data_IF_233720349300
#
_entry.id   IF_233720349300
#
_cell.length_a   1.000
_cell.length_b   1.000
_cell.length_c   1.000
_cell.angle_alpha   90.00
_cell.angle_beta   90.00
_cell.angle_gamma   90.00
#
_symmetry.space_group_name_H-M   'P 1'
#
loop_
_entity.id
_entity.type
_entity.pdbx_description
1 polymer ?
#
# COMPACT_ATOMS: atom_id res chain seq x y z
N UNK A 1 -14.71 3.15 8.72
CA UNK A 1 -13.72 2.45 7.99
C UNK A 1 -12.36 3.43 7.69
N UNK A 2 -11.19 2.59 7.61
CA UNK A 2 -9.68 3.93 7.83
C UNK A 2 -9.12 3.88 6.29
N UNK A 3 -9.99 5.13 5.98
CA UNK A 3 -9.32 5.79 4.49
C UNK A 3 -7.71 5.93 4.08
N UNK A 4 -7.50 5.19 3.14
CA UNK A 4 -5.65 6.09 2.91
C UNK A 4 -5.78 7.55 2.37
N UNK A 5 -3.84 7.33 2.29
CA UNK A 5 -4.31 9.32 2.46
C UNK A 5 -5.05 10.14 1.07
N UNK A 6 -4.52 9.61 0.09
CA UNK A 6 -5.34 10.17 -1.18
C UNK A 6 -7.30 10.16 -1.36
N UNK A 7 -7.34 9.07 -0.59
CA UNK A 7 -9.00 8.78 -0.18
C UNK A 7 -9.25 9.37 0.74
N UNK A 8 -9.24 9.72 1.74
CA UNK A 8 -9.15 10.71 2.95
C UNK A 8 -9.13 12.54 1.74
N UNK A 9 -8.24 13.17 1.55
CA UNK A 9 -8.12 13.83 0.89
C UNK A 9 -9.34 14.23 -0.08
N UNK A 10 -9.53 13.09 -0.67
CA UNK A 10 -10.88 13.43 -1.66
C UNK A 10 -11.91 13.42 -0.75
N UNK A 11 -12.26 13.06 0.58
CA UNK A 11 -13.52 13.48 1.03
C UNK A 11 -13.84 14.94 1.29
N UNK A 12 -15.27 14.98 0.94
CA UNK A 12 -15.80 16.38 1.64
C UNK A 12 -16.74 16.20 2.47
N UNK A 13 -16.89 15.71 3.45
CA UNK A 13 -17.75 15.92 4.80
C UNK A 13 -18.46 17.38 5.19
N UNK A 14 -17.75 18.52 4.44
CA UNK A 14 -18.40 19.81 4.65
C UNK A 14 -19.91 19.65 3.62
N UNK A 15 -20.00 19.26 2.87
CA UNK A 15 -21.03 19.19 1.73
C UNK A 15 -21.88 18.77 2.36
N UNK A 16 -22.03 17.83 3.70
CA UNK A 16 -22.88 17.47 4.92
C UNK A 16 -23.94 18.30 5.22
N UNK A 17 -23.02 19.44 5.33
CA UNK A 17 -23.73 20.91 6.25
C UNK A 17 -24.77 21.24 5.42
N UNK A 18 -24.54 21.25 3.95
CA UNK A 18 -25.53 22.15 3.35
C UNK A 18 -26.27 21.01 2.78
N UNK A 19 -26.34 19.79 2.91
CA UNK A 19 -27.57 18.95 2.60
C UNK A 19 -28.33 17.96 3.81
N UNK A 20 -27.58 18.31 4.80
CA UNK A 20 -29.18 18.34 6.05
C UNK A 20 -29.89 19.07 5.95
N UNK A 21 -29.67 20.51 6.30
CA UNK A 21 -30.73 21.19 6.38
C UNK A 21 -31.47 21.44 4.97
N UNK A 22 -31.42 21.20 3.95
CA UNK A 22 -31.79 20.95 2.48
C UNK A 22 -32.99 19.70 2.86
N UNK A 23 -32.37 18.23 3.44
CA UNK A 23 -33.09 17.50 3.70
C UNK A 23 -34.24 17.79 4.59
N UNK A 24 -33.37 18.41 5.77
CA UNK A 24 -34.79 19.21 7.06
C UNK A 24 -36.22 19.97 6.26
N UNK A 25 -35.47 20.85 5.58
CA UNK A 25 -36.94 21.49 4.62
C UNK A 25 -37.52 21.19 3.84
N UNK A 26 -37.29 20.10 3.07
CA UNK A 26 -38.06 19.22 2.51
C UNK A 26 -38.74 18.74 3.28
N UNK A 27 -38.62 18.00 4.14
CA UNK A 27 -39.59 17.70 5.10
C UNK A 27 -40.45 18.53 5.76
N UNK A 28 -39.84 19.32 5.82
CA UNK A 28 -41.18 20.43 6.54
C UNK A 28 -42.01 21.39 5.53
N UNK A 29 -41.45 21.46 4.49
CA UNK A 29 -42.66 21.83 3.45
C UNK A 29 -43.37 20.60 2.95
N UNK A 30 -43.66 19.41 2.63
CA UNK A 30 -44.21 18.71 2.56
C UNK A 30 -45.34 18.49 3.68
N UNK A 31 -44.89 18.70 5.45
CA UNK A 31 -45.68 18.76 6.04
C UNK A 31 -46.24 19.91 6.46
N UNK A 32 -46.38 21.30 6.10
CA UNK A 32 -46.93 21.92 6.36
C UNK A 32 -47.83 22.44 5.08
N UNK A 33 -47.30 21.41 3.71
CA UNK A 33 -48.74 21.98 2.68
C UNK A 33 -49.44 21.10 3.07
N UNK A 34 -49.58 19.83 3.56
CA UNK A 34 -50.16 18.65 3.57
C UNK A 34 -51.37 19.65 5.07
N UNK A 35 -50.70 20.21 6.46
CA UNK A 35 -51.36 20.81 6.99
C UNK A 35 -52.39 21.77 6.89
N UNK A 36 -51.50 22.82 6.07
CA UNK A 36 -52.51 23.65 5.50
C UNK A 36 -53.93 23.21 4.75
N UNK A 37 -53.89 22.09 3.95
CA UNK A 37 -54.96 21.58 3.40
C UNK A 37 -55.77 21.12 4.29
N UNK A 38 -55.63 20.26 5.29
CA UNK A 38 -56.32 19.92 6.37
C UNK A 38 -57.21 21.07 7.45
N UNK A 39 -56.37 21.83 7.74
CA UNK A 39 -56.51 23.55 8.11
C UNK A 39 -57.31 24.26 7.29
N UNK A 40 -57.15 24.40 6.01
CA UNK A 40 -58.35 25.15 4.98
C UNK A 40 -59.87 23.95 5.35
N UNK A 41 -59.49 22.52 4.83
CA UNK A 41 -60.83 21.89 4.99
C UNK A 41 -61.70 22.06 6.16
N UNK A 42 -60.87 21.88 7.67
CA UNK A 42 -61.75 22.25 8.89
C UNK A 42 -62.66 23.60 8.93
N UNK A 43 -61.98 24.67 8.13
CA UNK A 43 -62.72 25.96 8.18
C UNK A 43 -64.09 26.16 6.96
N UNK A 44 -63.83 25.13 6.17
CA UNK A 44 -64.96 25.70 5.12
C UNK A 44 -65.99 25.37 5.87
N UNK A 45 -67.05 24.88 6.91
CA UNK A 45 -67.78 25.06 8.07
C UNK A 45 -68.41 26.39 7.89
N UNK A 46 -67.16 27.12 8.45
CA UNK A 46 -67.01 28.56 9.49
C UNK A 46 -67.41 28.96 8.04
N UNK A 47 -67.08 28.96 6.69
CA UNK A 47 -67.03 30.01 5.51
C UNK A 47 -68.58 29.79 4.63
N UNK A 48 -69.08 28.75 5.39
CA UNK A 48 -70.51 27.81 4.16
C UNK A 48 -70.14 27.20 2.85
N UNK A 49 -69.15 27.17 3.13
CA UNK A 49 -68.63 26.48 1.41
C UNK A 49 -68.84 24.51 1.29
N UNK A 50 -68.93 23.85 2.17
CA UNK A 50 -69.08 22.78 2.35
C UNK A 50 -69.12 22.52 4.27
N UNK A 51 -70.27 21.48 4.16
CA UNK A 51 -70.17 20.73 5.85
C UNK A 51 -70.94 19.49 5.67
N UNK A 52 -71.36 18.54 6.59
CA UNK A 52 -72.10 17.31 6.72
C UNK A 52 -70.96 15.81 6.27
N UNK A 53 -71.65 14.62 6.93
CA UNK A 53 -71.00 13.64 6.68
C UNK A 53 -69.73 13.41 5.84
N UNK A 54 -69.80 14.07 4.88
CA UNK A 54 -68.59 13.63 3.62
C UNK A 54 -67.59 14.58 4.04
N UNK A 55 -67.98 16.11 4.67
CA UNK A 55 -66.88 16.65 4.90
C UNK A 55 -66.29 16.20 6.56
N UNK A 56 -66.94 15.61 6.96
CA UNK A 56 -66.07 14.87 8.16
C UNK A 56 -65.21 13.93 8.10
N UNK A 57 -65.76 13.13 7.10
CA UNK A 57 -64.78 12.03 6.42
C UNK A 57 -63.44 12.40 6.12
N UNK A 58 -63.72 13.69 4.83
CA UNK A 58 -62.74 14.17 4.40
C UNK A 58 -61.94 14.77 5.33
N UNK A 59 -62.24 15.56 6.45
CA UNK A 59 -61.59 16.09 6.96
C UNK A 59 -60.92 14.49 7.72
N UNK A 60 -61.37 13.48 8.35
CA UNK A 60 -60.61 12.63 9.08
C UNK A 60 -59.81 12.39 8.03
N UNK A 61 -59.74 11.78 6.90
CA UNK A 61 -59.26 11.30 5.67
C UNK A 61 -58.04 12.17 6.11
N UNK A 62 -57.89 13.60 5.76
CA UNK A 62 -56.73 14.83 5.66
C UNK A 62 -56.20 14.92 7.11
N UNK A 63 -56.76 14.57 8.16
CA UNK A 63 -55.87 14.93 9.30
C UNK A 63 -55.18 13.01 9.18
N UNK A 64 -55.57 12.30 8.75
CA UNK A 64 -54.79 10.75 8.80
C UNK A 64 -53.28 11.10 8.04
N UNK A 65 -53.86 12.00 6.72
CA UNK A 65 -52.80 12.53 5.85
C UNK A 65 -51.67 13.29 6.49
N UNK A 66 -52.14 14.54 7.11
CA UNK A 66 -51.50 14.70 7.81
C UNK A 66 -50.71 14.67 9.16
N UNK A 67 -51.06 13.39 9.76
CA UNK A 67 -50.27 13.00 10.92
C UNK A 67 -48.82 12.21 10.36
N UNK A 68 -49.54 11.36 9.02
CA UNK A 68 -48.45 10.76 8.08
C UNK A 68 -47.28 11.81 7.81
N UNK A 69 -47.52 13.06 7.12
CA UNK A 69 -46.67 14.06 6.82
C UNK A 69 -45.92 14.53 8.26
N UNK A 70 -46.10 14.68 9.04
CA UNK A 70 -45.36 14.99 10.69
C UNK A 70 -44.52 13.95 10.74
N UNK A 71 -45.17 12.38 10.89
CA UNK A 71 -43.75 11.62 10.94
C UNK A 71 -43.12 11.51 10.02
N UNK A 72 -43.16 11.48 8.64
CA UNK A 72 -42.38 12.03 7.13
C UNK A 72 -40.93 13.30 7.67
N UNK A 73 -41.71 14.55 7.78
CA UNK A 73 -40.96 15.66 8.76
C UNK A 73 -40.00 14.78 9.61
N UNK A 74 -40.46 14.49 10.79
CA UNK A 74 -39.79 13.58 12.08
C UNK A 74 -38.19 13.12 11.44
N UNK A 75 -38.79 11.92 10.44
CA UNK A 75 -37.98 11.00 9.87
C UNK A 75 -36.94 11.82 9.27
N UNK A 76 -37.08 12.70 8.11
CA UNK A 76 -36.13 14.08 7.19
C UNK A 76 -35.46 14.98 8.61
N UNK A 77 -35.82 15.22 9.66
CA UNK A 77 -35.29 15.91 10.65
C UNK A 77 -33.98 15.31 11.42
N UNK A 78 -34.65 13.95 11.58
CA UNK A 78 -33.11 12.61 12.28
C UNK A 78 -32.28 12.36 10.96
N UNK A 79 -32.37 12.18 9.85
CA UNK A 79 -31.82 12.21 8.89
C UNK A 79 -30.70 13.62 8.84
N UNK A 80 -31.39 14.44 8.58
CA UNK A 80 -30.32 15.75 8.36
C UNK A 80 -30.07 15.87 10.25
N UNK A 81 -30.27 15.32 11.15
CA UNK A 81 -29.48 15.71 12.11
C UNK A 81 -28.22 15.03 12.20
N UNK A 82 -28.24 13.72 11.95
CA UNK A 82 -27.10 12.93 11.31
C UNK A 82 -26.29 13.58 10.55
N UNK A 83 -26.80 13.67 9.22
CA UNK A 83 -25.80 14.13 8.51
C UNK A 83 -24.90 15.71 8.81
N UNK A 84 -25.90 16.57 9.83
CA UNK A 84 -25.11 18.42 9.95
C UNK A 84 -23.94 17.07 11.21
N UNK A 85 -24.44 16.28 12.12
CA UNK A 85 -23.61 16.52 13.12
C UNK A 85 -22.38 15.43 12.74
N UNK A 86 -22.41 14.45 11.38
CA UNK A 86 -21.48 13.77 10.63
C UNK A 86 -20.59 14.84 9.84
N UNK A 87 -20.78 16.05 9.66
CA UNK A 87 -20.33 17.28 8.89
C UNK A 87 -19.27 17.54 9.57
N UNK A 88 -20.16 17.98 11.17
CA UNK A 88 -18.96 18.74 11.98
C UNK A 88 -17.70 17.74 12.76
N UNK A 89 -18.46 16.24 13.46
CA UNK A 89 -17.60 15.66 13.53
C UNK A 89 -16.19 15.16 13.00
N UNK A 90 -16.93 14.31 11.58
CA UNK A 90 -15.68 13.44 10.29
C UNK A 90 -15.17 14.53 9.56
N UNK A 91 -15.66 15.90 9.48
CA UNK A 91 -14.92 17.10 9.10
C UNK A 91 -13.63 17.61 10.07
N UNK A 92 -14.21 17.83 11.44
CA UNK A 92 -13.12 17.97 12.16
C UNK A 92 -11.58 16.96 12.19
N UNK A 93 -12.40 15.22 12.49
CA UNK A 93 -11.67 14.41 12.44
C UNK A 93 -10.36 14.30 11.32
N UNK A 94 -10.70 14.50 9.86
CA UNK A 94 -10.54 14.69 8.88
C UNK A 94 -9.46 15.74 8.78
N UNK A 95 -9.42 16.65 8.52
CA UNK A 95 -8.42 18.01 8.86
C UNK A 95 -7.39 18.03 10.38
N UNK A 96 -7.88 17.17 11.14
CA UNK A 96 -6.60 17.25 12.41
C UNK A 96 -5.94 16.36 11.31
N UNK A 97 -6.09 15.25 11.19
CA UNK A 97 -5.10 14.30 10.47
C UNK A 97 -4.66 14.57 9.26
N UNK A 98 -5.55 15.36 8.36
CA UNK A 98 -4.26 15.59 7.14
C UNK A 98 -3.41 17.20 7.49
N UNK A 99 -4.02 17.77 8.85
CA UNK A 99 -3.11 18.87 8.85
C UNK A 99 -2.06 18.54 9.90
N UNK A 100 -2.28 17.54 10.63
CA UNK A 100 -1.00 16.89 11.17
C UNK A 100 0.15 16.11 10.15
N UNK A 101 -0.18 15.53 9.14
CA UNK A 101 0.56 14.81 7.96
C UNK A 101 1.01 16.14 7.08
N UNK A 102 0.70 16.90 6.90
CA UNK A 102 0.94 18.48 6.39
C UNK A 102 1.74 19.01 7.09
N UNK A 103 2.31 19.30 9.06
CA UNK A 103 3.35 19.11 9.79
C UNK A 103 4.71 18.67 9.93
N UNK A 104 4.12 17.43 9.30
CA UNK A 104 5.22 15.92 9.44
C UNK A 104 5.88 16.32 8.10
N UNK A 105 4.97 16.69 6.88
CA UNK A 105 5.53 16.51 5.58
C UNK A 105 6.47 17.94 5.40
N UNK A 106 5.84 18.95 6.26
CA UNK A 106 6.95 19.91 6.17
C UNK A 106 8.31 20.08 7.07
N UNK A 107 8.52 18.58 7.75
CA UNK A 107 9.83 18.75 8.40
C UNK A 107 11.19 17.58 7.79
N UNK A 108 11.77 16.79 8.58
CA UNK A 108 12.63 15.81 8.22
C UNK A 108 12.05 14.70 7.72
N UNK A 109 10.61 14.42 7.98
CA UNK A 109 9.84 13.38 7.92
C UNK A 109 9.09 13.51 6.96
N UNK A 110 8.16 11.99 6.29
CA UNK A 110 6.91 12.44 5.42
C UNK A 110 5.84 10.83 5.61
N UNK A 111 4.69 11.61 5.52
CA UNK A 111 3.25 10.40 5.72
C UNK A 111 3.24 9.70 4.50
N UNK A 112 3.18 8.87 4.56
CA UNK A 112 3.24 7.62 3.05
C UNK A 112 1.26 7.50 2.96
N UNK A 113 0.67 6.90 1.79
CA UNK A 113 -0.06 6.88 1.36
C UNK A 113 -1.04 5.38 2.61
N UNK A 114 -0.39 4.89 3.44
CA UNK A 114 -0.76 4.17 4.32
C UNK A 114 -0.58 4.49 5.65
N UNK A 115 -0.49 6.03 5.63
CA UNK A 115 -0.57 6.80 6.79
C UNK A 115 1.01 5.65 7.90
N UNK A 116 1.62 5.16 7.09
CA UNK A 116 3.39 5.08 7.88
C UNK A 116 3.87 6.06 7.83
N UNK A 117 4.55 7.09 9.41
CA UNK A 117 5.69 8.08 8.86
C UNK A 117 7.19 7.52 8.54
N UNK A 118 7.86 8.30 7.50
CA UNK A 118 8.72 7.63 6.90
C UNK A 118 10.18 9.08 7.01
N UNK A 119 11.25 8.64 7.33
CA UNK A 119 12.33 9.76 6.66
C UNK A 119 12.37 9.84 5.62
N UNK A 120 12.59 10.96 5.56
CA UNK A 120 12.89 11.90 3.97
C UNK A 120 14.19 11.16 3.49
N UNK A 121 14.08 11.20 2.29
CA UNK A 121 15.34 10.60 1.77
C UNK A 121 16.53 11.66 1.63
N UNK A 122 17.78 11.81 2.34
CA UNK A 122 19.28 12.86 2.48
C UNK A 122 20.01 12.24 2.44
N UNK A 123 21.27 13.15 2.52
CA UNK A 123 22.04 13.18 3.20
C UNK A 123 21.89 13.12 4.85
N UNK A 124 22.42 12.51 5.22
CA UNK A 124 22.08 11.80 6.84
C UNK A 124 23.10 11.00 6.99
N UNK A 125 23.70 11.11 8.55
CA UNK A 125 24.89 10.34 9.64
C UNK A 125 23.87 8.98 10.07
N UNK A 126 24.47 8.19 10.55
CA UNK A 126 23.53 7.11 11.25
C UNK A 126 23.10 7.17 12.82
N UNK A 127 24.00 8.78 13.01
CA UNK A 127 23.67 9.53 14.24
C UNK A 127 21.99 10.34 14.18
N UNK A 128 22.14 11.08 12.78
CA UNK A 128 20.86 11.55 12.68
C UNK A 128 19.91 10.80 12.43
N UNK A 129 19.91 9.75 11.79
CA UNK A 129 19.12 8.27 11.34
C UNK A 129 18.60 8.18 12.69
N UNK A 130 19.02 8.12 13.80
CA UNK A 130 18.91 7.65 15.06
C UNK A 130 17.80 8.72 15.67
N UNK A 131 18.05 9.90 15.96
CA UNK A 131 17.53 10.98 16.48
C UNK A 131 15.93 10.90 15.71
N UNK A 132 16.34 10.89 14.40
CA UNK A 132 14.90 10.89 13.51
C UNK A 132 13.71 9.71 13.91
N UNK A 133 14.65 8.35 14.30
CA UNK A 133 13.78 6.86 14.53
C UNK A 133 12.85 7.45 15.84
N UNK A 134 13.74 8.28 16.83
CA UNK A 134 13.14 8.33 18.21
C UNK A 134 11.76 9.54 18.01
N UNK A 135 11.85 10.42 16.83
CA UNK A 135 10.89 11.30 16.26
C UNK A 135 9.64 10.46 15.33
N UNK A 136 10.01 9.75 14.78
CA UNK A 136 9.07 9.04 13.91
C UNK A 136 8.22 7.68 14.66
N UNK A 137 8.75 7.09 16.08
CA UNK A 137 7.76 6.54 16.82
C UNK A 137 7.08 7.70 17.40
N UNK A 138 7.33 9.04 17.55
CA UNK A 138 6.35 9.73 18.22
C UNK A 138 5.63 10.18 17.42
N UNK A 139 5.88 10.76 16.57
CA UNK A 139 4.78 11.35 15.29
C UNK A 139 3.85 9.83 14.59
N UNK A 140 4.08 8.74 14.51
CA UNK A 140 3.52 7.86 14.59
C UNK A 140 2.53 7.24 15.31
N UNK A 141 2.64 7.25 16.62
CA UNK A 141 1.49 7.48 17.35
C UNK A 141 0.53 8.65 17.30
N UNK A 142 0.75 9.86 16.86
CA UNK A 142 -0.08 10.66 17.12
C UNK A 142 -1.00 10.50 15.69
N UNK A 143 -0.07 10.30 14.64
CA UNK A 143 -0.66 9.63 13.12
C UNK A 143 -2.32 8.46 13.53
N UNK A 144 -1.26 7.71 14.25
CA UNK A 144 -2.51 6.38 14.41
C UNK A 144 -3.48 7.32 15.23
N UNK A 145 -3.75 7.53 16.16
CA UNK A 145 -4.78 8.74 17.00
C UNK A 145 -5.42 9.03 16.39
N UNK A 146 -5.09 10.14 15.53
CA UNK A 146 -5.91 10.85 14.30
C UNK A 146 -6.50 9.97 13.51
N UNK A 147 -6.12 9.19 12.87
CA UNK A 147 -6.37 7.73 12.37
C UNK A 147 -7.39 7.32 12.75
N UNK A 148 -7.38 6.61 13.98
CA UNK A 148 -8.56 5.93 15.02
C UNK A 148 -9.55 6.83 14.69
N UNK A 149 -9.52 8.35 15.25
CA UNK A 149 -10.44 8.44 15.42
C UNK A 149 -11.37 9.39 13.77
N UNK A 150 -10.58 9.60 13.11
CA UNK A 150 -11.40 9.73 11.37
C UNK A 150 -12.08 8.07 11.35
N UNK A 151 -11.73 6.91 11.63
CA UNK A 151 -12.03 6.06 11.43
C UNK A 151 -13.47 5.54 12.95
N UNK A 152 -13.38 6.14 13.87
CA UNK A 152 -14.41 6.36 14.85
C UNK A 152 -15.66 7.60 14.30
N UNK A 153 -15.56 8.79 14.11
CA UNK A 153 -15.86 9.17 13.01
C UNK A 153 -16.66 9.12 12.02
N UNK A 154 -16.43 8.40 11.08
CA UNK A 154 -17.31 7.83 9.89
C UNK A 154 -18.27 6.43 10.36
N UNK A 155 -17.56 5.58 11.58
CA UNK A 155 -18.34 4.51 12.17
C UNK A 155 -19.93 4.90 12.99
N UNK A 156 -19.34 6.34 13.42
CA UNK A 156 -20.61 6.71 14.22
C UNK A 156 -21.48 7.59 13.46
N UNK A 157 -21.43 8.28 12.27
CA UNK A 157 -22.19 8.74 11.19
C UNK A 157 -22.79 7.59 10.49
N UNK A 158 -22.18 6.42 10.02
CA UNK A 158 -23.13 5.55 9.93
C UNK A 158 -23.62 4.72 10.38
N UNK A 159 -23.48 4.78 12.24
CA UNK A 159 -24.24 4.17 13.02
C UNK A 159 -25.92 5.34 13.08
N UNK A 160 -25.45 6.55 13.55
CA UNK A 160 -26.39 7.75 13.42
C UNK A 160 -27.42 7.56 12.50
N UNK A 161 -27.00 7.46 10.96
CA UNK A 161 -28.01 6.89 9.90
C UNK A 161 -28.84 5.98 9.85
N UNK A 162 -27.92 5.05 9.92
CA UNK A 162 -28.85 3.79 10.21
C UNK A 162 -29.95 3.51 11.61
N UNK A 163 -29.44 4.61 12.60
CA UNK A 163 -30.43 4.34 13.39
C UNK A 163 -31.88 5.24 13.26
N UNK A 164 -31.44 6.33 12.61
CA UNK A 164 -32.44 7.06 12.02
C UNK A 164 -33.86 6.37 11.05
N UNK A 165 -32.77 5.70 10.68
CA UNK A 165 -33.61 4.88 9.16
C UNK A 165 -34.15 3.63 9.51
N UNK A 166 -33.83 3.37 10.54
CA UNK A 166 -34.54 1.90 11.91
C UNK A 166 -35.64 2.40 12.04
N UNK A 167 -36.18 3.44 12.03
CA UNK A 167 -37.27 4.00 13.49
C UNK A 167 -38.04 3.89 12.24
N UNK A 168 -38.00 3.93 11.24
CA UNK A 168 -39.39 3.62 9.66
C UNK A 168 -39.23 2.32 9.05
N UNK A 169 -38.45 1.33 9.95
CA UNK A 169 -38.72 0.27 9.07
C UNK A 169 -37.48 -0.47 7.94
N UNK A 170 -36.37 0.81 8.02
CA UNK A 170 -35.20 0.15 7.18
C UNK A 170 -34.75 -0.71 7.82
N UNK A 171 -34.61 -1.91 6.95
CA UNK A 171 -33.25 -2.54 7.61
C UNK A 171 -32.22 -3.13 6.54
N UNK A 172 -31.03 -3.20 7.13
CA UNK A 172 -30.12 -3.10 5.96
C UNK A 172 -29.94 -4.44 5.76
N UNK A 173 -29.78 -4.10 4.34
CA UNK A 173 -29.69 -5.90 3.51
C UNK A 173 -28.49 -6.53 4.71
N UNK A 174 -28.69 -7.87 4.47
CA UNK A 174 -27.58 -8.84 5.42
C UNK A 174 -26.23 -8.98 4.90
N UNK A 175 -25.43 -8.71 5.80
CA UNK A 175 -24.13 -8.64 5.51
C UNK A 175 -23.24 -10.06 5.10
N UNK A 176 -23.56 -10.89 5.66
CA UNK A 176 -22.99 -11.92 5.66
C UNK A 176 -24.03 -13.15 4.95
N UNK A 177 -23.43 -13.87 4.94
CA UNK A 177 -23.74 -15.55 4.10
C UNK A 177 -23.77 -15.41 2.16
N UNK A 178 -24.34 -16.32 1.94
CA UNK A 178 -24.52 -15.96 0.20
C UNK A 178 -25.45 -14.51 0.19
N UNK A 179 -26.08 -14.89 0.57
CA UNK A 179 -27.11 -13.24 0.21
C UNK A 179 -25.92 -11.67 0.31
N UNK A 180 -25.23 -11.89 0.97
CA UNK A 180 -24.20 -10.89 1.50
C UNK A 180 -22.77 -10.90 0.33
N UNK A 181 -22.67 -12.06 -0.42
CA UNK A 181 -22.14 -12.11 -1.54
C UNK A 181 -22.60 -12.12 -2.53
N UNK A 182 -23.29 -11.65 -2.52
CA UNK A 182 -24.85 -11.60 -3.87
C UNK A 182 -25.18 -10.34 -3.90
N UNK A 183 -24.77 -9.18 -3.35
CA UNK A 183 -25.26 -8.25 -3.08
C UNK A 183 -23.30 -7.24 -2.57
N UNK A 184 -22.52 -6.72 -3.36
CA UNK A 184 -21.38 -6.22 -2.29
C UNK A 184 -21.80 -5.21 -2.48
N UNK A 185 -22.89 -4.02 -2.63
CA UNK A 185 -23.24 -2.94 -2.16
C UNK A 185 -24.04 -2.82 -0.70
N UNK A 186 -24.36 -3.99 -0.78
CA UNK A 186 -24.41 -4.00 1.03
C UNK A 186 -23.79 -4.39 2.07
N UNK A 187 -22.05 -4.75 1.63
CA UNK A 187 -21.28 -4.62 2.76
C UNK A 187 -20.78 -3.25 3.38
N UNK A 188 -20.09 -3.30 4.82
CA UNK A 188 -19.64 -1.71 4.80
C UNK A 188 -18.32 -2.06 3.78
N UNK A 189 -17.81 -0.81 3.21
CA UNK A 189 -16.66 -0.58 3.11
C UNK A 189 -15.65 -1.37 3.66
N UNK A 190 -14.63 -2.14 3.19
CA UNK A 190 -13.12 -2.41 4.18
C UNK A 190 -12.57 -1.42 4.25
N UNK A 191 -11.26 -1.53 5.08
CA UNK A 191 -10.17 -0.48 5.58
C UNK A 191 -9.71 -0.43 3.91
N UNK A 192 -9.00 0.99 3.88
CA UNK A 192 -7.88 0.89 2.76
C UNK A 192 -6.79 0.91 3.27
N UNK A 193 -6.60 0.99 4.53
CA UNK A 193 -5.52 0.54 5.49
C UNK A 193 -5.50 -0.39 6.70
N UNK A 194 -4.54 -0.93 6.99
CA UNK A 194 -4.33 -1.59 8.03
C UNK A 194 -4.84 -0.74 9.42
N UNK A 195 -5.59 -1.24 10.56
CA UNK A 195 -5.94 -0.77 11.40
C UNK A 195 -4.80 -0.83 12.15
N UNK A 196 -4.73 0.30 13.11
CA UNK A 196 -3.65 0.57 14.39
C UNK A 196 -3.89 -0.30 15.53
N UNK A 197 -5.09 -0.77 15.45
CA UNK A 197 -6.00 -1.20 16.92
C UNK A 197 -4.90 -2.67 16.92
N UNK A 198 -4.92 -3.37 15.74
CA UNK A 198 -4.85 -4.32 15.47
C UNK A 198 -2.92 -5.12 15.59
N UNK A 199 -2.60 -5.84 16.37
CA UNK A 199 -1.16 -6.12 16.49
C UNK A 199 -0.78 -6.24 14.52
N UNK A 200 -1.19 -7.12 13.60
CA UNK A 200 -1.25 -7.13 12.32
C UNK A 200 -0.59 -6.12 11.44
N UNK A 201 -1.97 -4.76 11.53
CA UNK A 201 -1.52 -3.42 11.56
C UNK A 201 -0.34 -2.41 11.55
N UNK A 202 -0.04 -2.88 13.13
CA UNK A 202 1.32 -2.00 13.22
C UNK A 202 2.28 -2.78 12.73
N UNK A 203 2.25 -4.05 12.44
CA UNK A 203 3.01 -4.83 11.70
C UNK A 203 3.72 -4.73 10.43
N UNK A 204 2.33 -3.87 9.59
CA UNK A 204 2.45 -3.90 8.06
C UNK A 204 3.11 -2.08 8.23
N UNK A 205 2.74 -0.98 9.01
CA UNK A 205 3.42 0.08 8.97
C UNK A 205 4.92 -0.30 9.19
N UNK A 206 5.28 -0.89 10.11
CA UNK A 206 6.82 -1.15 10.60
C UNK A 206 7.63 -1.55 9.32
N UNK A 207 6.56 -2.61 8.53
CA UNK A 207 7.63 -3.14 7.40
C UNK A 207 7.23 -2.26 6.22
N UNK A 208 6.45 -0.90 5.83
CA UNK A 208 6.85 -0.39 5.03
C UNK A 208 7.59 0.60 5.54
N UNK A 209 8.28 1.30 6.43
CA UNK A 209 8.97 1.76 7.16
C UNK A 209 10.57 1.79 7.32
N UNK A 210 10.64 0.08 7.20
CA UNK A 210 11.48 -0.92 7.72
C UNK A 210 12.43 -1.20 6.05
N UNK A 211 11.50 -1.45 4.79
CA UNK A 211 11.28 -1.33 3.10
C UNK A 211 12.06 0.51 3.04
N UNK A 212 11.20 0.85 3.47
CA UNK A 212 11.75 2.10 2.79
C UNK A 212 13.22 2.63 3.01
N UNK A 213 13.78 2.41 4.50
CA UNK A 213 15.05 2.91 4.87
C UNK A 213 15.85 1.68 4.46
N UNK A 214 15.74 0.43 4.26
CA UNK A 214 16.53 -0.28 3.60
C UNK A 214 17.13 -0.12 1.96
N UNK A 215 15.96 1.02 1.67
CA UNK A 215 16.13 1.06 0.40
C UNK A 215 16.60 2.31 0.03
N UNK A 216 16.39 3.40 1.03
CA UNK A 216 17.00 5.40 0.58
C UNK A 216 18.43 5.02 0.94
N UNK A 217 19.40 5.15 -0.04
CA UNK A 217 20.88 5.48 0.35
C UNK A 217 21.07 6.66 0.94
N UNK A 218 21.70 6.72 2.26
CA UNK A 218 21.90 7.66 3.17
C UNK A 218 23.76 8.41 2.53
N UNK A 219 24.07 7.61 2.23
CA UNK A 219 25.77 7.68 2.37
C UNK A 219 26.44 6.94 1.25
N UNK A 220 26.57 7.67 0.51
CA UNK A 220 27.98 6.68 -0.58
C UNK A 220 29.40 6.80 -0.84
N UNK A 221 30.13 5.86 -0.51
CA UNK A 221 31.61 5.78 -0.82
C UNK A 221 32.20 5.40 -1.79
N UNK A 222 32.95 5.55 -2.46
CA UNK A 222 33.91 5.36 -3.48
C UNK A 222 35.21 5.50 -3.67
N UNK A 223 35.78 3.86 -4.02
CA UNK A 223 37.00 4.07 -4.02
C UNK A 223 38.03 3.11 -4.99
N UNK A 224 39.26 2.72 -4.76
CA UNK A 224 39.57 1.58 -5.22
C UNK A 224 40.41 0.43 -4.01
N UNK A 225 39.70 -0.70 -4.65
CA UNK A 225 39.95 -1.94 -3.54
C UNK A 225 41.99 -2.13 -3.72
N UNK A 226 42.42 -2.73 -2.26
CA UNK A 226 43.84 -2.94 -2.33
C UNK A 226 44.83 -3.34 -3.75
N UNK A 227 43.74 -4.41 -4.46
CA UNK A 227 44.18 -5.01 -5.93
C UNK A 227 43.48 -4.19 -6.94
N UNK A 228 43.23 -2.81 -6.79
CA UNK A 228 42.90 -1.89 -8.19
C UNK A 228 41.62 -1.68 -8.44
N UNK A 229 40.54 -2.51 -7.97
CA UNK A 229 39.60 -3.00 -8.57
C UNK A 229 38.23 -1.38 -7.77
N UNK A 230 37.60 -1.05 -8.59
CA UNK A 230 36.87 -0.19 -8.84
C UNK A 230 35.21 -0.70 -7.49
N UNK A 231 35.78 0.15 -6.06
CA UNK A 231 34.32 -0.10 -5.48
C UNK A 231 33.69 0.81 -5.27
N UNK A 232 32.21 0.96 -5.12
CA UNK A 232 31.19 2.08 -4.62
C UNK A 232 30.86 1.37 -3.34
N UNK A 233 30.24 1.56 -1.89
CA UNK A 233 29.69 1.21 -1.14
C UNK A 233 28.23 2.62 -1.11
N UNK A 234 27.07 2.15 -1.08
CA UNK A 234 25.64 2.58 -0.59
C UNK A 234 25.68 2.28 0.86
N UNK A 235 25.26 3.19 1.49
CA UNK A 235 24.78 3.02 3.11
C UNK A 235 23.67 3.44 2.97
N UNK A 236 22.34 2.62 3.65
CA UNK A 236 21.03 2.55 3.81
C UNK A 236 20.70 3.25 4.72
N UNK A 237 19.33 3.97 4.96
CA UNK A 237 19.16 4.77 6.23
C UNK A 237 19.11 3.83 7.44
N UNK A 238 18.90 2.39 7.06
CA UNK A 238 18.74 1.45 8.10
C UNK A 238 19.84 0.85 8.42
N UNK A 239 21.17 1.52 7.67
CA UNK A 239 22.74 0.76 8.39
C UNK A 239 23.17 -0.16 7.67
N UNK A 240 22.09 -1.29 6.56
CA UNK A 240 22.61 -1.86 5.51
C UNK A 240 23.41 -1.04 4.53
N UNK A 241 23.92 -2.43 3.75
CA UNK A 241 25.01 -1.66 2.77
C UNK A 241 25.01 -2.32 2.07
N UNK A 242 25.30 -1.73 0.73
CA UNK A 242 25.45 -2.53 -0.59
C UNK A 242 26.79 -1.99 -1.32
N UNK A 243 27.39 -2.66 -1.42
CA UNK A 243 28.60 -2.68 -1.89
C UNK A 243 28.54 -3.29 -3.49
N UNK A 244 29.46 -2.47 -4.30
CA UNK A 244 29.25 -3.01 -5.76
C UNK A 244 30.98 -2.60 -6.36
N UNK A 245 31.36 -3.74 -7.14
CA UNK A 245 33.05 -4.11 -7.44
C UNK A 245 32.96 -4.26 -8.73
N UNK A 246 33.69 -3.36 -9.36
CA UNK A 246 33.71 -3.62 -10.92
C UNK A 246 35.23 -4.32 -10.97
N UNK A 247 35.87 -5.02 -11.26
CA UNK A 247 37.14 -5.63 -11.29
C UNK A 247 37.54 -5.58 -12.78
N UNK A 248 38.59 -5.19 -12.84
CA UNK A 248 39.78 -4.31 -13.57
C UNK A 248 40.50 -5.91 -14.22
N UNK A 249 39.78 -6.38 -15.69
CA UNK A 249 39.69 -7.71 -16.23
C UNK A 249 41.41 -7.96 -16.63
N UNK A 250 42.17 -9.11 -16.26
CA UNK A 250 42.99 -9.47 -16.69
C UNK A 250 43.41 -10.92 -16.69
N UNK A 251 42.62 -11.49 -18.16
CA UNK A 251 42.81 -12.79 -18.56
C UNK A 251 44.12 -13.52 -19.14
N UNK A 252 44.76 -12.77 -18.76
CA UNK A 252 46.32 -13.40 -18.45
C UNK A 252 46.46 -13.79 -16.70
N UNK A 253 46.28 -13.29 -16.22
CA UNK A 253 46.11 -13.37 -14.59
C UNK A 253 44.90 -14.22 -13.92
N UNK A 254 44.04 -14.24 -14.81
CA UNK A 254 42.86 -14.99 -14.56
C UNK A 254 41.54 -14.69 -13.94
N UNK A 255 42.48 -12.80 -14.35
CA UNK A 255 40.96 -11.86 -13.40
C UNK A 255 39.44 -12.10 -14.67
N UNK A 256 38.74 -12.28 -14.47
CA UNK A 256 37.31 -12.67 -15.31
C UNK A 256 37.02 -10.86 -15.07
N UNK A 257 36.28 -10.37 -16.65
CA UNK A 257 35.52 -9.18 -16.80
C UNK A 257 34.57 -9.56 -16.02
N UNK A 258 34.15 -8.81 -14.99
CA UNK A 258 33.49 -9.25 -13.73
C UNK A 258 32.93 -8.09 -12.76
N UNK A 259 31.41 -7.87 -12.93
CA UNK A 259 31.56 -6.77 -11.33
C UNK A 259 30.62 -7.84 -10.44
N UNK A 260 30.18 -7.11 -9.33
CA UNK A 260 29.82 -8.15 -8.17
C UNK A 260 29.00 -7.09 -7.10
N UNK A 261 27.74 -7.79 -6.82
CA UNK A 261 27.19 -6.88 -5.90
C UNK A 261 27.01 -7.70 -4.72
N UNK A 262 27.38 -7.11 -3.73
CA UNK A 262 27.24 -7.86 -1.92
C UNK A 262 26.29 -6.85 -1.14
N UNK A 263 25.40 -7.02 -0.82
CA UNK A 263 23.99 -6.88 0.03
C UNK A 263 24.45 -7.11 1.68
N UNK A 264 24.65 -6.63 2.82
CA UNK A 264 24.86 -7.03 4.13
C UNK A 264 23.58 -6.25 5.01
N UNK A 265 23.54 -6.51 6.06
CA UNK A 265 22.55 -6.40 6.81
C UNK A 265 23.47 -5.34 7.62
N UNK A 266 22.28 -4.33 8.32
CA UNK A 266 23.26 -3.74 9.61
C UNK A 266 23.97 -3.84 10.51
N UNK A 267 24.11 -5.48 10.68
CA UNK A 267 24.89 -6.16 11.32
C UNK A 267 26.34 -6.71 10.67
N UNK A 268 26.59 -6.38 9.41
CA UNK A 268 27.43 -6.65 8.89
C UNK A 268 27.23 -8.30 8.29
N UNK A 269 26.36 -8.77 8.23
CA UNK A 269 26.21 -10.22 7.83
C UNK A 269 25.85 -10.01 6.34
N UNK A 270 26.05 -10.70 5.26
CA UNK A 270 26.00 -10.98 4.10
C UNK A 270 25.12 -12.13 4.26
N UNK A 271 23.70 -10.92 3.06
CA UNK A 271 22.29 -11.13 3.12
C UNK A 271 22.07 -11.70 1.69
N UNK A 272 22.59 -11.42 0.26
CA UNK A 272 22.59 -11.20 -0.74
C UNK A 272 24.27 -11.07 -1.63
N UNK A 273 24.32 -11.65 -2.81
CA UNK A 273 25.09 -11.26 -3.40
C UNK A 273 24.66 -11.26 -5.16
N UNK A 274 25.30 -10.39 -5.69
CA UNK A 274 24.56 -10.97 -7.13
C UNK A 274 26.30 -10.81 -7.88
N UNK A 275 26.70 -11.75 -9.15
CA UNK A 275 27.80 -11.34 -9.76
C UNK A 275 27.24 -11.50 -11.38
N UNK A 276 28.09 -10.50 -12.23
CA UNK A 276 28.06 -11.14 -13.64
C UNK A 276 29.15 -10.70 -14.01
N UNK A 277 29.14 -11.77 -15.03
CA UNK A 277 30.48 -12.16 -16.09
C UNK A 277 30.81 -12.74 -17.06
N UNK A 278 31.50 -11.98 -17.48
CA UNK A 278 31.94 -12.41 -19.30
C UNK A 278 33.36 -12.75 -19.64
N UNK A 279 33.47 -13.69 -20.78
CA UNK A 279 34.35 -14.70 -21.03
C UNK A 279 35.06 -13.98 -22.31
N UNK A 280 36.12 -14.19 -22.52
CA UNK A 280 36.49 -13.68 -23.93
C UNK A 280 35.79 -14.20 -24.89
N UNK A 281 35.17 -15.52 -24.77
CA UNK A 281 34.63 -16.54 -25.94
C UNK A 281 33.49 -15.80 -26.35
N UNK A 282 32.87 -14.59 -25.35
CA UNK A 282 31.91 -13.53 -25.32
C UNK A 282 30.37 -14.80 -24.89
N UNK A 283 30.55 -15.68 -23.82
CA UNK A 283 29.75 -16.16 -22.68
C UNK A 283 29.72 -15.20 -21.70
N UNK A 284 28.40 -14.87 -21.74
CA UNK A 284 27.86 -13.98 -20.56
C UNK A 284 26.98 -14.61 -19.19
N UNK A 285 27.09 -14.59 -17.80
CA UNK A 285 26.80 -15.01 -16.72
C UNK A 285 25.78 -13.82 -16.26
N UNK A 286 25.07 -14.12 -15.27
CA UNK A 286 24.71 -13.56 -14.37
C UNK A 286 23.98 -14.88 -12.88
N UNK A 287 24.43 -14.04 -11.77
CA UNK A 287 23.84 -15.34 -10.64
C UNK A 287 23.97 -14.46 -9.69
N UNK A 288 22.49 -14.79 -9.33
CA UNK A 288 21.89 -14.00 -7.39
C UNK A 288 22.15 -14.75 -7.33
N UNK A 289 22.26 -14.48 -5.68
CA UNK A 289 22.46 -15.62 -4.76
C UNK A 289 22.34 -14.88 -3.49
N UNK A 290 21.04 -16.00 -2.59
CA UNK A 290 20.70 -15.45 -1.23
C UNK A 290 20.87 -15.90 0.10
N UNK A 291 20.83 -15.68 1.23
CA UNK A 291 21.39 -16.37 2.30
C UNK A 291 21.22 -17.24 2.60
N UNK A 292 19.70 -18.24 2.42
CA UNK A 292 18.88 -19.53 2.39
C UNK A 292 20.03 -20.40 1.76
N UNK A 293 21.06 -19.85 0.40
CA UNK A 293 21.20 -20.74 -0.23
C UNK A 293 21.18 -21.17 -1.67
N UNK A 294 19.99 -20.19 -1.65
CA UNK A 294 18.82 -20.57 -3.07
C UNK A 294 20.03 -19.82 -4.22
N UNK A 295 19.98 -19.86 -5.42
CA UNK A 295 20.51 -19.26 -6.56
C UNK A 295 19.61 -18.68 -7.79
N UNK A 296 19.72 -17.66 -8.36
CA UNK A 296 19.15 -17.67 -9.63
C UNK A 296 20.37 -17.50 -10.76
N UNK A 297 20.49 -18.28 -11.79
CA UNK A 297 21.26 -18.42 -12.66
C UNK A 297 20.75 -18.17 -14.16
N UNK A 298 21.33 -16.88 -14.82
CA UNK A 298 21.31 -16.35 -16.52
C UNK A 298 22.39 -16.77 -17.00
N UNK A 299 22.22 -17.73 -17.88
CA UNK A 299 23.87 -17.61 -19.00
C UNK A 299 22.97 -17.22 -20.36
N UNK A 300 24.43 -16.89 -21.15
CA UNK A 300 24.12 -16.64 -22.54
C UNK A 300 25.46 -17.14 -23.14
N UNK A 301 24.91 -17.67 -24.02
CA UNK A 301 26.02 -18.50 -25.19
C UNK A 301 26.52 -17.90 -26.00
N UNK A 302 27.57 -18.11 -26.46
CA UNK A 302 28.46 -16.79 -27.75
C UNK A 302 27.02 -16.85 -28.49
N UNK A 303 26.51 -17.97 -28.60
CA UNK A 303 25.66 -17.83 -30.10
C UNK A 303 24.22 -17.12 -30.37
N UNK A 304 24.44 -16.54 -28.80
CA UNK A 304 22.99 -15.74 -28.19
C UNK A 304 22.06 -16.64 -27.59
N UNK A 305 21.65 -18.01 -27.55
CA UNK A 305 21.20 -18.38 -26.57
C UNK A 305 21.37 -18.41 -25.27
N UNK A 306 19.91 -17.71 -24.52
CA UNK A 306 19.73 -17.59 -23.51
C UNK A 306 19.24 -18.85 -22.45
N UNK A 307 19.79 -19.26 -21.39
CA UNK A 307 18.98 -20.00 -20.66
C UNK A 307 19.33 -19.80 -19.29
N UNK A 308 18.53 -20.47 -18.41
CA UNK A 308 18.62 -19.69 -16.89
C UNK A 308 17.86 -20.78 -16.10
N UNK A 309 18.37 -21.17 -14.67
CA UNK A 309 17.73 -22.45 -13.73
C UNK A 309 18.40 -21.71 -12.16
N UNK A 310 17.29 -22.23 -11.41
CA UNK A 310 16.79 -22.39 -10.02
C UNK A 310 17.98 -22.94 -9.14
N UNK A 311 19.04 -23.34 -8.61
CA UNK A 311 19.17 -23.82 -7.61
C UNK A 311 18.29 -23.89 -6.10
N UNK A 312 17.99 -24.65 -5.58
CA UNK A 312 17.06 -24.06 -4.29
C UNK A 312 17.82 -25.02 -2.88
N UNK A 313 17.65 -24.48 -1.83
CA UNK A 313 18.68 -24.73 -0.82
C UNK A 313 18.68 -26.18 -0.51
N UNK A 314 17.58 -27.08 -0.89
CA UNK A 314 17.89 -28.27 -0.38
C UNK A 314 18.89 -28.98 -1.71
N UNK A 315 19.20 -28.52 -2.51
CA UNK A 315 20.35 -29.19 -4.08
C UNK A 315 19.47 -29.40 -5.34
N UNK A 316 17.82 -29.27 -5.02
CA UNK A 316 17.63 -29.35 -6.29
C UNK A 316 17.68 -28.50 -7.01
N UNK A 317 17.85 -28.30 -8.49
CA UNK A 317 18.34 -27.84 -9.87
C UNK A 317 16.70 -27.70 -10.67
N UNK A 318 16.19 -26.95 -11.20
CA UNK A 318 15.11 -26.46 -11.50
C UNK A 318 15.42 -25.70 -12.90
N UNK A 319 15.10 -26.24 -13.98
CA UNK A 319 15.69 -25.43 -15.10
C UNK A 319 15.04 -24.97 -15.97
N UNK A 320 14.68 -23.68 -16.38
CA UNK A 320 13.85 -22.72 -16.79
C UNK A 320 13.69 -23.34 -18.46
N UNK A 321 12.30 -23.28 -18.64
CA UNK A 321 12.14 -23.52 -20.09
C UNK A 321 12.35 -22.20 -20.76
N UNK A 322 13.51 -22.22 -22.12
CA UNK A 322 14.15 -21.33 -23.05
C UNK A 322 12.54 -20.24 -23.32
N UNK A 323 11.68 -21.09 -23.66
CA UNK A 323 10.59 -19.66 -23.65
C UNK A 323 10.00 -19.23 -22.37
N UNK A 324 10.32 -19.41 -21.36
CA UNK A 324 10.21 -18.63 -19.85
C UNK A 324 9.89 -17.22 -19.65
N UNK A 325 8.59 -16.33 -19.39
CA UNK A 325 8.61 -15.03 -19.02
C UNK A 325 9.68 -15.17 -18.13
N UNK A 326 10.44 -15.90 -17.27
CA UNK A 326 11.26 -15.62 -16.06
C UNK A 326 12.57 -15.26 -17.14
N UNK A 327 13.24 -15.70 -18.25
CA UNK A 327 14.43 -15.38 -19.34
C UNK A 327 14.04 -14.34 -20.15
N UNK A 328 12.43 -13.87 -20.21
CA UNK A 328 12.21 -13.01 -21.23
C UNK A 328 11.81 -11.46 -20.87
N UNK A 329 10.63 -11.93 -19.82
CA UNK A 329 9.80 -10.64 -19.70
C UNK A 329 10.20 -9.88 -18.34
N UNK A 330 10.18 -10.81 -17.40
CA UNK A 330 11.01 -10.24 -15.80
C UNK A 330 12.16 -9.58 -16.18
N UNK A 331 13.22 -10.27 -17.03
CA UNK A 331 14.34 -9.43 -17.16
C UNK A 331 14.08 -7.80 -17.88
N UNK A 332 13.32 -7.81 -18.95
CA UNK A 332 12.65 -6.63 -19.11
C UNK A 332 12.12 -5.20 -18.78
N UNK A 333 11.77 -5.99 -17.40
CA UNK A 333 10.79 -5.40 -16.60
C UNK A 333 11.68 -4.87 -15.71
N UNK A 334 12.94 -5.29 -14.99
CA UNK A 334 13.71 -5.00 -13.99
C UNK A 334 14.18 -3.79 -14.05
N UNK A 335 13.84 -2.31 -13.79
CA UNK A 335 14.21 -0.93 -14.17
C UNK A 335 16.05 -1.24 -13.74
N UNK A 336 16.62 0.23 -14.69
CA UNK A 336 17.87 0.05 -14.34
C UNK A 336 18.45 0.85 -12.81
N UNK A 337 18.29 1.58 -12.41
CA UNK A 337 19.12 2.40 -10.84
C UNK A 337 18.29 2.16 -10.15
N UNK A 338 16.84 1.33 -9.68
CA UNK A 338 16.36 0.85 -8.41
C UNK A 338 17.59 -0.46 -8.17
N UNK A 339 17.78 -1.06 -9.09
CA UNK A 339 18.66 -2.73 -9.34
C UNK A 339 19.78 -2.71 -9.66
N UNK A 340 20.97 -1.71 -10.43
CA UNK A 340 22.03 -1.82 -10.95
C UNK A 340 22.45 -2.76 -12.42
N UNK A 341 21.07 -3.48 -12.67
CA UNK A 341 20.95 -4.12 -13.79
C UNK A 341 21.09 -2.97 -15.06
N UNK A 342 21.78 -3.92 -15.84
CA UNK A 342 21.29 -2.99 -17.21
C UNK A 342 20.06 -3.15 -17.74
N UNK A 343 19.49 -1.46 -18.23
CA UNK A 343 17.90 -1.56 -18.53
C UNK A 343 17.66 -1.84 -20.16
N UNK A 344 19.21 -2.18 -20.64
CA UNK A 344 19.03 -2.41 -22.25
C UNK A 344 19.28 -3.87 -22.72
N UNK A 345 17.84 -4.26 -22.78
CA UNK A 345 17.17 -5.08 -23.60
C UNK A 345 16.64 -4.66 -24.60
N UNK A 346 16.44 -3.64 -25.03
CA UNK A 346 16.06 -3.02 -26.84
C UNK A 346 16.58 -3.82 -27.98
N UNK A 347 15.82 -4.98 -28.42
CA UNK A 347 16.24 -6.00 -29.37
C UNK A 347 16.50 -7.34 -28.83
N UNK A 348 16.59 -7.86 -27.58
CA UNK A 348 15.61 -9.27 -27.21
C UNK A 348 17.36 -9.66 -27.37
N UNK A 349 18.45 -9.29 -27.00
CA UNK A 349 19.44 -9.71 -27.08
C UNK A 349 20.71 -9.72 -25.77
N UNK A 350 20.30 -9.46 -25.00
CA UNK A 350 21.58 -9.45 -23.44
C UNK A 350 20.66 -10.28 -22.60
N UNK A 351 21.19 -10.97 -21.52
CA UNK A 351 20.87 -11.32 -20.16
C UNK A 351 21.10 -10.06 -19.10
N UNK A 352 20.34 -9.39 -18.10
CA UNK A 352 20.52 -8.73 -17.38
C UNK A 352 21.69 -8.84 -16.82
N UNK A 353 22.49 -7.30 -16.94
CA UNK A 353 23.77 -7.38 -16.19
C UNK A 353 24.14 -6.36 -15.26
N UNK A 354 24.81 -6.21 -14.45
CA UNK A 354 25.53 -5.67 -13.51
C UNK A 354 26.20 -4.28 -14.37
N UNK A 355 25.82 -3.37 -13.60
CA UNK A 355 26.49 -2.40 -14.61
C UNK A 355 27.04 -1.10 -12.94
N UNK A 356 28.30 -0.83 -13.35
CA UNK A 356 28.99 0.64 -12.51
C UNK A 356 27.98 1.96 -12.87
N UNK A 357 28.13 1.96 -13.93
CA UNK A 357 27.09 3.00 -15.37
C UNK A 357 26.02 3.32 -14.38
N UNK A 358 25.08 2.24 -14.06
CA UNK A 358 23.96 2.20 -13.48
C UNK A 358 23.97 3.15 -12.00
N UNK A 359 25.15 2.14 -11.31
CA UNK A 359 25.09 3.27 -9.63
C UNK A 359 26.03 4.09 -9.21
N UNK A 360 26.80 4.63 -10.38
CA UNK A 360 27.72 5.17 -10.54
C UNK A 360 27.08 6.97 -9.96
N UNK A 361 25.53 7.11 -10.35
CA UNK A 361 25.31 8.32 -10.23
C UNK A 361 24.09 8.46 -8.69
N UNK A 362 24.35 7.03 -8.44
CA UNK A 362 23.43 7.17 -7.10
C UNK A 362 24.01 7.98 -5.97
N UNK A 363 23.28 8.70 -5.52
CA UNK A 363 23.77 9.43 -4.03
C UNK A 363 22.80 9.76 -2.99
N UNK A 364 23.29 10.32 -2.27
CA UNK A 364 22.05 10.27 -0.76
C UNK A 364 20.96 10.88 -1.04
N UNK A 365 19.88 9.98 -0.62
CA UNK A 365 18.29 10.29 -0.63
C UNK A 365 17.86 9.46 -2.11
N UNK A 366 18.74 8.86 -2.62
CA UNK A 366 18.66 8.11 -3.87
C UNK A 366 17.39 6.55 -3.52
N UNK A 367 17.19 6.01 -4.45
CA UNK A 367 16.32 4.80 -3.95
C UNK A 367 16.92 3.86 -4.97
N UNK A 368 17.59 2.52 -3.75
CA UNK A 368 18.29 1.34 -4.63
C UNK A 368 17.89 -0.06 -3.74
N UNK A 369 17.66 -0.46 -4.13
CA UNK A 369 17.32 -2.06 -3.62
C UNK A 369 18.44 -3.30 -3.71
N UNK A 370 19.25 -3.02 -4.86
CA UNK A 370 20.56 -4.25 -5.44
C UNK A 370 19.08 -4.94 -6.49
N UNK A 371 20.39 -5.85 -7.08
CA UNK A 371 19.88 -6.69 -8.14
C UNK A 371 19.43 -7.91 -7.32
N UNK A 372 19.63 -8.56 -6.44
CA UNK A 372 19.20 -9.84 -6.20
C UNK A 372 17.61 -9.21 -5.29
N UNK A 373 17.72 -8.36 -4.80
CA UNK A 373 16.18 -7.77 -4.10
C UNK A 373 14.77 -7.75 -5.69
N UNK A 374 15.85 -6.42 -6.44
CA UNK A 374 14.46 -6.45 -7.50
C UNK A 374 14.32 -7.37 -8.50
N UNK A 375 15.04 -8.79 -8.72
CA UNK A 375 14.99 -9.55 -9.79
C UNK A 375 14.20 -10.38 -8.54
N UNK A 376 14.12 -10.80 -7.72
CA UNK A 376 13.21 -11.71 -6.83
C UNK A 376 11.82 -11.00 -6.86
N UNK A 377 11.76 -10.02 -6.77
CA UNK A 377 10.28 -9.06 -6.33
C UNK A 377 9.65 -9.47 -8.10
N UNK A 378 10.24 -9.29 -8.76
CA UNK A 378 9.90 -9.06 -10.11
C UNK A 378 9.10 -10.17 -10.88
N UNK A 379 10.14 -11.94 -10.02
CA UNK A 379 9.64 -12.84 -10.37
C UNK A 379 8.38 -13.29 -9.48
N UNK A 380 8.30 -12.67 -7.72
CA UNK A 380 7.23 -13.24 -7.46
C UNK A 380 5.72 -12.59 -7.35
N UNK A 381 6.18 -10.99 -7.91
CA UNK A 381 4.63 -11.07 -8.13
C UNK A 381 4.46 -10.87 -10.09
N UNK A 382 5.45 -11.11 -10.60
CA UNK A 382 5.07 -12.41 -11.95
C UNK A 382 4.45 -13.28 -11.97
N UNK A 383 4.81 -14.30 -10.69
CA UNK A 383 4.07 -15.56 -10.63
C UNK A 383 2.64 -15.06 -9.84
N UNK A 384 3.18 -14.43 -9.22
CA UNK A 384 1.71 -14.08 -8.35
C UNK A 384 0.18 -13.66 -8.87
N UNK A 385 0.96 -12.44 -10.04
CA UNK A 385 -0.24 -12.17 -10.71
C UNK A 385 -1.68 -13.33 -11.50
N UNK A 386 -3.13 -12.85 -11.23
CA UNK A 386 -3.83 -13.69 -11.67
C UNK A 386 -3.86 -13.50 -13.19
N UNK A 387 -3.78 -12.27 -13.39
CA UNK A 387 -4.21 -11.89 -14.94
C UNK A 387 -3.29 -11.46 -15.73
N UNK A 388 -3.24 -11.32 -17.32
CA UNK A 388 -2.09 -11.05 -18.23
C UNK A 388 -1.49 -9.53 -17.70
N UNK A 389 -2.85 -8.39 -17.69
CA UNK A 389 -2.83 -7.04 -17.30
C UNK A 389 -1.71 -6.96 -15.61
N UNK A 390 -2.34 -7.88 -15.13
CA UNK A 390 -2.07 -7.87 -13.60
C UNK A 390 -0.34 -7.92 -13.63
N UNK A 391 -0.23 -8.96 -14.48
CA UNK A 391 1.16 -9.31 -14.99
C UNK A 391 2.29 -8.04 -15.49
N UNK A 392 1.38 -7.59 -16.24
CA UNK A 392 2.09 -6.14 -17.30
C UNK A 392 2.65 -5.16 -16.02
N UNK A 393 2.09 -4.78 -14.89
CA UNK A 393 2.00 -3.80 -14.21
C UNK A 393 2.97 -4.31 -12.72
N UNK A 394 3.27 -5.45 -12.16
CA UNK A 394 3.42 -5.88 -11.19
C UNK A 394 4.81 -5.81 -10.86
N UNK A 395 5.48 -4.98 -11.36
CA UNK A 395 7.61 -5.59 -11.15
C UNK A 395 7.95 -4.93 -10.32
N UNK A 396 7.31 -4.05 -9.40
CA UNK A 396 7.71 -3.17 -8.79
C UNK A 396 6.86 -2.87 -7.07
N UNK A 397 5.75 -3.52 -7.53
CA UNK A 397 4.00 -3.40 -6.52
C UNK A 397 3.96 -3.86 -5.08
N UNK A 398 5.48 -5.13 -4.88
CA UNK A 398 5.07 -6.21 -4.18
C UNK A 398 5.87 -6.31 -3.21
N UNK A 399 7.58 -5.97 -3.67
CA UNK A 399 8.46 -6.22 -2.74
C UNK A 399 8.66 -5.05 -2.08
N UNK A 400 8.54 -3.45 -2.55
CA UNK A 400 8.92 -2.30 -2.48
C UNK A 400 7.43 -1.24 -1.84
N UNK A 401 7.03 -1.39 -0.60
CA UNK A 401 5.78 -0.84 -0.57
C UNK A 401 4.97 0.62 -1.01
N UNK A 402 5.56 0.49 -1.86
CA UNK A 402 4.92 1.64 -3.14
C UNK A 402 3.91 1.58 -4.13
N UNK A 403 3.84 0.31 -4.09
CA UNK A 403 2.17 0.59 -4.77
C UNK A 403 1.03 0.10 -3.67
N UNK A 404 0.64 1.57 -3.13
CA UNK A 404 -0.53 1.80 -2.20
C UNK A 404 -1.11 3.12 -3.60
N UNK A 405 -1.77 1.58 -4.45
CA UNK A 405 -2.92 3.51 -5.02
C UNK A 405 -2.79 3.41 -6.45
N UNK A 406 -2.78 2.54 -7.48
CA UNK A 406 -2.76 2.49 -8.70
C UNK A 406 -4.00 1.69 -9.42
N UNK A 407 -4.26 0.96 -8.57
CA UNK A 407 -5.47 -0.29 -9.30
C UNK A 407 -6.46 -0.17 -8.55
N UNK A 408 -7.41 0.61 -8.67
CA UNK A 408 -8.66 0.41 -7.83
C UNK A 408 -9.70 -0.03 -8.68
N UNK A 409 -10.06 -1.22 -8.02
CA UNK A 409 -10.92 -2.97 -8.83
C UNK A 409 -10.80 -3.72 -8.24
N UNK A 410 -11.94 -3.92 -6.78
CA UNK A 410 -12.30 -5.34 -6.55
C UNK A 410 -11.64 -7.10 -6.59
N UNK A 411 -10.48 -6.65 -5.78
CA UNK A 411 -9.60 -7.76 -5.42
C UNK A 411 -8.06 -7.43 -4.57
N UNK A 412 -8.04 -6.25 -4.05
CA UNK A 412 -7.09 -5.44 -3.39
C UNK A 412 -7.35 -5.65 -1.85
N UNK A 413 -7.03 -6.86 -1.54
CA UNK A 413 -7.18 -7.39 -0.48
C UNK A 413 -5.59 -8.38 0.59
N UNK A 414 -5.24 -8.86 -0.61
CA UNK A 414 -4.53 -9.60 -0.80
C UNK A 414 -3.28 -9.74 -1.19
N UNK A 415 -2.39 -8.90 -0.99
CA UNK A 415 -1.43 -8.68 -1.18
C UNK A 415 0.08 -8.27 0.00
N UNK A 416 -0.47 -8.91 1.33
CA UNK A 416 0.30 -8.12 2.35
C UNK A 416 0.03 -9.64 3.52
N UNK A 417 0.10 -10.91 2.85
CA UNK A 417 -0.07 -11.97 3.47
C UNK A 417 0.95 -11.95 4.82
N UNK A 418 0.66 -12.19 6.03
CA UNK A 418 1.86 -11.87 7.39
C UNK A 418 2.58 -12.51 6.95
N UNK A 419 4.01 -12.00 6.86
CA UNK A 419 5.14 -12.59 6.98
C UNK A 419 5.23 -13.26 8.38
N UNK A 420 4.75 -14.90 8.86
CA UNK A 420 5.21 -15.48 9.80
C UNK A 420 6.69 -14.91 10.15
N UNK A 421 7.82 -14.29 11.23
CA UNK A 421 8.62 -14.29 11.51
C UNK A 421 8.62 -15.28 12.71
N UNK A 422 9.43 -16.03 12.90
CA UNK A 422 9.52 -17.15 13.65
C UNK A 422 10.37 -16.80 15.00
N UNK A 423 9.72 -16.25 15.87
CA UNK A 423 10.34 -15.22 17.55
C UNK A 423 9.93 -14.32 17.51
N UNK A 424 9.10 -13.56 17.18
CA UNK A 424 8.38 -11.97 17.48
C UNK A 424 7.10 -12.32 18.80
N UNK A 425 7.62 -12.83 19.86
CA UNK A 425 6.83 -12.85 20.81
C UNK A 425 5.97 -11.63 21.31
N UNK A 426 4.82 -11.58 20.92
CA UNK A 426 3.30 -10.87 21.36
C UNK A 426 3.59 -10.73 22.60
N UNK A 427 3.99 -8.84 22.85
CA UNK A 427 4.39 -8.32 23.95
C UNK A 427 5.79 -7.73 24.28
N UNK A 428 6.78 -7.69 23.85
CA UNK A 428 7.90 -6.78 23.60
C UNK A 428 7.34 -5.28 22.92
N UNK A 429 8.15 -4.29 23.64
CA UNK A 429 8.27 -2.54 23.32
C UNK A 429 8.80 -3.00 21.52
N UNK A 430 7.74 -2.29 20.58
CA UNK A 430 8.15 -1.67 19.26
C UNK A 430 9.58 -0.83 19.33
N UNK A 431 10.61 -1.58 19.04
CA UNK A 431 12.18 -1.54 19.12
C UNK A 431 12.45 -1.65 17.62
N UNK A 432 11.71 -0.88 16.86
CA UNK A 432 12.23 -0.25 15.79
C UNK A 432 12.91 -0.95 14.67
N UNK A 433 13.52 -2.28 14.89
CA UNK A 433 14.45 -2.81 13.19
C UNK A 433 13.54 -4.37 13.29
N UNK A 434 12.99 -4.55 12.00
CA UNK A 434 12.68 -5.58 11.22
C UNK A 434 13.91 -5.94 10.74
N UNK A 435 14.52 -6.95 11.12
CA UNK A 435 15.89 -7.65 10.70
C UNK A 435 15.87 -7.68 8.90
N UNK A 436 16.15 -6.76 7.91
CA UNK A 436 16.27 -7.02 6.84
C UNK A 436 16.31 -8.38 6.39
N UNK A 437 17.18 -9.09 7.20
CA UNK A 437 18.34 -10.32 7.01
C UNK A 437 16.87 -11.35 7.03
N UNK A 438 15.86 -11.06 7.83
CA UNK A 438 14.71 -12.21 7.65
C UNK A 438 13.91 -11.74 6.40
N UNK A 439 13.58 -10.73 5.50
CA UNK A 439 12.97 -10.68 4.31
C UNK A 439 13.58 -11.25 3.42
N UNK A 440 15.15 -11.12 2.60
CA UNK A 440 15.75 -11.62 2.14
C UNK A 440 15.44 -13.34 2.29
N UNK A 441 15.74 -13.91 3.23
CA UNK A 441 16.04 -15.42 3.44
C UNK A 441 14.83 -15.80 3.50
N UNK A 442 13.14 -15.28 3.86
CA UNK A 442 12.29 -16.10 3.54
C UNK A 442 11.65 -16.04 1.97
N UNK A 443 12.44 -14.79 1.28
CA UNK A 443 12.21 -14.21 0.21
C UNK A 443 12.24 -15.44 -1.46
N UNK A 444 13.77 -16.16 -0.96
CA UNK A 444 14.38 -17.13 -1.48
C UNK A 444 13.48 -18.33 -1.45
N UNK A 445 12.81 -18.65 -0.18
CA UNK A 445 12.18 -19.89 0.01
C UNK A 445 10.90 -20.12 -0.34
N UNK A 446 10.43 -18.79 -0.79
CA UNK A 446 9.34 -18.48 -1.80
C UNK A 446 8.89 -18.48 -2.74
N UNK A 447 9.99 -18.32 -3.43
CA UNK A 447 10.37 -18.44 -4.92
C UNK A 447 10.28 -20.01 -5.38
N UNK A 448 11.21 -20.18 -4.71
CA UNK A 448 11.07 -21.82 -5.00
C UNK A 448 10.12 -22.80 -4.21
N UNK A 449 9.01 -22.26 -3.72
CA UNK A 449 7.98 -22.94 -3.17
C UNK A 449 6.84 -22.49 -4.53
N UNK A 450 6.83 -21.75 -5.11
CA UNK A 450 5.88 -21.41 -5.93
C UNK A 450 5.96 -22.18 -7.36
N UNK A 451 7.69 -22.31 -7.78
CA UNK A 451 8.36 -22.77 -9.43
C UNK A 451 8.30 -24.49 -9.00
N UNK A 452 7.89 -24.82 -7.44
CA UNK A 452 8.00 -26.40 -6.99
C UNK A 452 6.73 -26.94 -7.04
N UNK A 453 6.08 -26.08 -6.84
CA UNK A 453 4.38 -26.69 -5.73
C UNK A 453 4.60 -27.23 -4.61
N UNK A 454 4.03 -27.10 -3.03
CA UNK A 454 3.69 -27.54 -2.26
C UNK A 454 3.24 -28.65 -2.28
#
# INVERSE_FOLDING_TARGET
MLPSRSRLESWNPDSLSFTGPTVKAAGDAVEQSVGRIDVNLRQMPETRSWAGTAHDAATDMLGRAHRSAEKFRDHLSSVAGALTAGASTLGAARRALLDRADQIDAGPLNVSEGWAVLIDPGAQSGEQIAELMELVVTEQAAVNTLLLAVGDADAALAEKLMAAAAVFGFTPPPAEGLPGMLTPAARRPADDVPSPRDPLGLLQQDTVRAEAMATTVRETQSGFTDDGHFEKTMIMQDGSKIRMTEYEYDYARGVPDMVKEEHFDADGQLISWTTSSRTPGGYENTTFNWADGSQYVVDRSPEGVVTGHFNLPDGRRVLLDPDSPLLTTVPARIGDVMTGLDAHIAGGGRIPMLSMDNVEKLGAGAKYGGAALGTMTAMYDFLKAATPEDKCVSVFAGAFGLAGNALGGAGGAAVGAPIPLPGTTAGGAITGALVVGGLFTQAGTKVGEVLCGS
#
